data_IF_013963956600
#
_entry.id   IF_013963956600
#
_cell.length_a   1.000
_cell.length_b   1.000
_cell.length_c   1.000
_cell.angle_alpha   90.00
_cell.angle_beta   90.00
_cell.angle_gamma   90.00
#
_symmetry.space_group_name_H-M   'P 1'
#
loop_
_entity.id
_entity.type
_entity.pdbx_description
1 polymer ?
#
# COMPACT_ATOMS: atom_id res chain seq x y z
N UNK A 1 -31.02 32.70 -54.58
CA UNK A 1 -31.08 31.31 -53.23
C UNK A 1 -29.87 30.17 -53.20
N UNK A 2 -28.67 30.10 -52.71
CA UNK A 2 -27.74 29.08 -52.59
C UNK A 2 -28.05 28.29 -51.43
N UNK A 3 -28.63 27.10 -52.06
CA UNK A 3 -28.92 25.87 -50.38
C UNK A 3 -27.56 24.91 -50.52
N UNK A 4 -27.55 25.62 -49.00
CA UNK A 4 -26.62 24.60 -48.10
C UNK A 4 -27.11 23.72 -48.16
N UNK A 5 -26.23 22.94 -49.48
CA UNK A 5 -26.03 21.01 -48.79
C UNK A 5 -25.60 20.84 -47.29
N UNK A 6 -26.57 20.45 -46.14
CA UNK A 6 -26.19 19.97 -44.92
C UNK A 6 -25.43 18.64 -44.97
N UNK A 7 -23.96 18.24 -45.33
CA UNK A 7 -23.43 17.26 -45.72
C UNK A 7 -23.65 16.37 -43.96
N UNK A 8 -24.51 15.67 -44.03
CA UNK A 8 -24.43 14.72 -43.12
C UNK A 8 -23.60 13.76 -42.65
N UNK A 9 -22.59 13.80 -42.76
CA UNK A 9 -21.34 12.74 -41.91
C UNK A 9 -22.15 11.71 -40.96
N UNK A 10 -22.71 10.26 -41.47
CA UNK A 10 -22.83 9.13 -40.75
C UNK A 10 -21.49 8.48 -40.23
N UNK A 11 -21.03 8.63 -39.24
CA UNK A 11 -20.19 7.96 -38.67
C UNK A 11 -20.48 6.67 -38.65
N UNK A 12 -20.00 5.19 -39.33
CA UNK A 12 -20.76 4.18 -39.24
C UNK A 12 -20.27 3.22 -37.59
N UNK A 13 -19.48 3.86 -37.01
CA UNK A 13 -18.87 3.46 -35.72
C UNK A 13 -17.56 4.08 -35.78
N UNK A 14 -17.63 3.77 -33.84
CA UNK A 14 -16.35 4.00 -33.63
C UNK A 14 -16.00 2.47 -33.47
N UNK A 15 -15.12 2.01 -33.49
CA UNK A 15 -13.86 1.45 -33.54
C UNK A 15 -12.87 1.21 -32.02
N UNK A 16 -13.71 1.29 -31.01
CA UNK A 16 -13.33 1.20 -29.69
C UNK A 16 -11.64 0.81 -29.22
N UNK A 17 -12.10 -0.64 -29.99
CA UNK A 17 -10.42 -1.23 -29.95
C UNK A 17 -8.91 -0.68 -30.62
N UNK A 18 -9.59 -0.08 -31.48
CA UNK A 18 -8.41 0.83 -32.38
C UNK A 18 -8.22 2.39 -31.97
N UNK A 19 -9.22 2.90 -30.91
CA UNK A 19 -9.49 4.17 -30.59
C UNK A 19 -8.89 4.46 -29.16
N UNK A 20 -8.95 2.76 -28.41
CA UNK A 20 -8.77 2.75 -26.99
C UNK A 20 -8.27 1.27 -26.66
N UNK A 21 -6.90 1.16 -26.35
CA UNK A 21 -6.30 -0.25 -26.61
C UNK A 21 -6.35 -1.24 -25.23
N UNK A 22 -7.73 -0.96 -24.25
CA UNK A 22 -7.74 -1.62 -22.85
C UNK A 22 -7.37 -2.83 -22.57
N UNK A 23 -6.99 -3.77 -23.71
CA UNK A 23 -6.58 -5.09 -23.38
C UNK A 23 -5.31 -4.66 -23.17
N UNK A 24 -4.39 -3.97 -23.51
CA UNK A 24 -3.11 -3.72 -23.18
C UNK A 24 -3.07 -3.72 -21.72
N UNK A 25 -3.83 -3.11 -20.78
CA UNK A 25 -3.83 -2.73 -19.18
C UNK A 25 -3.92 -4.47 -18.83
N UNK A 26 -5.41 -4.74 -19.09
CA UNK A 26 -5.40 -6.25 -18.73
C UNK A 26 -4.15 -7.26 -19.03
N UNK A 27 -3.67 -7.32 -19.98
CA UNK A 27 -2.23 -8.31 -20.75
C UNK A 27 -1.03 -7.72 -19.73
N UNK A 28 -0.93 -6.49 -19.22
CA UNK A 28 0.61 -5.84 -18.64
C UNK A 28 -0.18 -6.63 -16.78
N UNK A 29 -1.28 -6.31 -16.61
CA UNK A 29 -1.91 -7.21 -15.13
C UNK A 29 -1.43 -8.37 -15.50
N UNK A 30 -1.74 -9.39 -16.66
CA UNK A 30 -1.39 -10.74 -16.22
C UNK A 30 -0.38 -11.12 -16.68
N UNK A 31 0.25 -10.39 -17.08
CA UNK A 31 2.12 -10.73 -16.93
C UNK A 31 2.69 -10.42 -16.10
N UNK A 32 1.71 -9.19 -14.80
CA UNK A 32 2.65 -8.84 -13.82
C UNK A 32 2.62 -9.97 -12.69
N UNK A 33 2.54 -11.18 -12.73
CA UNK A 33 2.73 -12.52 -11.97
C UNK A 33 3.91 -13.04 -12.84
N UNK A 34 4.78 -13.05 -13.36
CA UNK A 34 5.93 -13.64 -14.13
C UNK A 34 7.26 -13.84 -12.56
N UNK A 35 7.39 -14.43 -12.56
CA UNK A 35 8.49 -14.61 -11.10
C UNK A 35 9.50 -13.47 -11.14
N UNK A 36 9.69 -13.28 -12.03
CA UNK A 36 10.92 -12.25 -11.72
C UNK A 36 10.33 -10.49 -11.16
N UNK A 37 9.40 -10.27 -11.25
CA UNK A 37 8.59 -9.01 -11.07
C UNK A 37 7.93 -9.43 -9.75
N UNK A 38 7.58 -10.17 -9.57
CA UNK A 38 6.99 -10.65 -8.26
C UNK A 38 7.95 -10.91 -7.50
N UNK A 39 9.06 -11.58 -7.59
CA UNK A 39 10.42 -11.41 -6.75
C UNK A 39 10.90 -9.91 -6.54
N UNK A 40 10.78 -9.60 -7.40
CA UNK A 40 11.29 -7.71 -6.95
C UNK A 40 10.38 -7.23 -5.89
N UNK A 41 8.73 -7.25 -6.32
CA UNK A 41 7.24 -6.77 -5.74
C UNK A 41 7.05 -7.34 -4.30
N UNK A 42 7.99 -8.67 -3.86
CA UNK A 42 8.42 -9.31 -2.27
C UNK A 42 9.51 -9.02 -1.86
N UNK A 43 10.76 -8.74 -2.39
CA UNK A 43 11.61 -7.68 -1.91
C UNK A 43 11.07 -6.21 -1.17
N UNK A 44 10.22 -5.52 -2.17
CA UNK A 44 9.95 -4.68 -1.59
C UNK A 44 8.86 -4.77 -0.29
N UNK A 45 7.99 -5.62 -0.35
CA UNK A 45 7.19 -5.73 0.96
C UNK A 45 8.24 -6.25 2.01
N UNK A 46 9.23 -7.03 1.89
CA UNK A 46 10.09 -7.19 2.89
C UNK A 46 10.90 -6.14 3.41
N UNK A 47 11.20 -5.62 2.60
CA UNK A 47 11.87 -3.97 3.07
C UNK A 47 11.07 -3.59 3.61
N UNK A 48 9.94 -3.03 3.35
CA UNK A 48 8.86 -2.31 4.16
C UNK A 48 8.50 -3.08 5.27
N UNK A 49 8.22 -4.34 5.55
CA UNK A 49 7.81 -4.77 6.51
C UNK A 49 8.59 -4.71 7.65
N UNK A 50 10.13 -5.57 7.61
CA UNK A 50 11.21 -5.76 8.29
C UNK A 50 11.74 -3.95 8.71
N UNK A 51 11.60 -2.94 7.98
CA UNK A 51 11.77 -1.71 8.21
C UNK A 51 10.61 -1.45 9.93
N UNK A 52 9.44 -1.79 9.23
CA UNK A 52 8.60 -1.45 10.22
C UNK A 52 8.33 -1.87 11.05
N UNK A 53 8.68 -3.18 11.32
CA UNK A 53 9.05 -4.41 12.55
C UNK A 53 10.21 -3.85 13.81
N UNK A 54 11.21 -3.60 12.65
CA UNK A 54 12.54 -2.81 13.57
C UNK A 54 11.65 -1.51 14.10
N UNK A 55 11.32 -0.47 13.36
CA UNK A 55 10.77 0.62 14.21
C UNK A 55 9.84 0.40 15.05
N UNK A 56 8.97 -0.27 15.02
CA UNK A 56 7.98 -0.96 16.25
C UNK A 56 8.47 -1.36 17.67
N UNK A 57 9.89 -2.07 17.61
CA UNK A 57 10.58 -3.01 18.55
C UNK A 57 10.89 -1.46 19.56
N UNK A 58 11.34 0.09 19.25
CA UNK A 58 12.25 0.36 20.05
C UNK A 58 10.50 1.82 19.91
N UNK A 59 10.02 1.98 19.48
CA UNK A 59 8.82 3.07 19.45
C UNK A 59 7.91 2.58 20.22
N UNK A 60 7.47 4.36 21.24
CA UNK A 60 6.72 4.19 22.26
C UNK A 60 4.94 3.55 21.67
N UNK A 61 4.29 2.46 22.07
CA UNK A 61 2.96 1.71 21.24
C UNK A 61 2.22 3.23 21.62
N UNK A 62 1.04 2.90 20.39
CA UNK A 62 0.12 3.38 20.37
C UNK A 62 -0.81 2.52 21.93
N UNK A 63 -1.92 3.83 22.78
CA UNK A 63 -2.53 3.32 22.91
C UNK A 63 -4.41 3.32 23.09
N UNK A 64 -4.06 3.85 21.78
CA UNK A 64 -5.41 3.75 21.10
C UNK A 64 -5.26 3.46 19.80
N UNK A 65 -5.03 2.19 19.15
CA UNK A 65 -4.97 1.85 17.90
C UNK A 65 -5.59 2.50 16.49
N UNK A 66 -4.87 3.03 15.75
CA UNK A 66 -5.09 3.71 14.59
C UNK A 66 -6.86 3.16 14.08
N UNK A 67 -7.82 4.11 13.91
CA UNK A 67 -9.33 3.75 13.40
C UNK A 67 -10.15 3.07 14.35
N UNK A 68 -9.80 2.97 15.64
CA UNK A 68 -10.42 2.37 16.86
C UNK A 68 -11.18 4.10 16.81
N UNK A 69 -12.57 3.43 16.87
CA UNK A 69 -13.90 5.09 17.31
C UNK A 69 -13.85 5.10 18.95
N UNK A 70 -13.55 4.21 20.03
CA UNK A 70 -13.98 4.14 20.90
C UNK A 70 -13.02 5.05 22.00
N UNK A 71 -13.32 6.01 22.72
CA UNK A 71 -12.65 6.75 23.57
C UNK A 71 -11.49 5.66 24.70
N UNK A 72 -10.41 6.84 24.84
CA UNK A 72 -9.51 6.00 25.97
C UNK A 72 -9.73 5.40 27.31
N UNK A 73 -10.73 5.82 27.42
CA UNK A 73 -11.30 5.98 29.13
C UNK A 73 -12.02 4.41 28.52
N UNK A 74 -12.80 3.90 27.58
CA UNK A 74 -13.41 2.43 27.61
C UNK A 74 -12.27 1.60 27.33
N UNK A 75 -11.30 1.76 26.57
CA UNK A 75 -10.62 0.96 26.03
C UNK A 75 -9.42 0.82 27.34
N UNK A 76 -9.03 1.84 28.14
CA UNK A 76 -8.43 1.78 29.34
C UNK A 76 -9.08 0.74 30.13
N UNK A 77 -10.51 0.49 30.04
CA UNK A 77 -11.44 -0.06 31.25
C UNK A 77 -11.31 -1.81 30.71
N UNK A 78 -11.64 -1.63 29.59
CA UNK A 78 -11.64 -2.74 28.69
C UNK A 78 -10.36 -3.39 29.07
N UNK A 79 -9.56 -3.11 29.09
CA UNK A 79 -7.60 -3.90 28.88
C UNK A 79 -8.03 -4.23 30.63
N UNK A 80 -8.02 -3.35 31.51
CA UNK A 80 -8.14 -3.55 33.02
C UNK A 80 -9.21 -4.92 33.30
N UNK A 81 -10.44 -4.85 32.60
CA UNK A 81 -11.29 -6.52 32.83
C UNK A 81 -10.49 -7.30 32.03
N UNK A 82 -10.18 -7.08 30.89
CA UNK A 82 -9.00 -8.20 29.79
C UNK A 82 -8.11 -8.48 30.93
N UNK A 83 -7.20 -7.81 31.60
CA UNK A 83 -5.94 -8.28 32.19
C UNK A 83 -6.55 -9.01 33.72
N UNK A 84 -7.76 -8.42 34.11
CA UNK A 84 -8.33 -9.51 35.72
C UNK A 84 -8.96 -10.32 35.00
N UNK A 85 -9.80 -10.95 34.05
CA UNK A 85 -10.26 -12.18 33.44
C UNK A 85 -9.18 -13.45 33.50
N UNK A 86 -7.96 -12.94 32.69
CA UNK A 86 -6.83 -13.83 32.31
C UNK A 86 -6.52 -14.21 33.97
N UNK A 87 -6.06 -13.00 34.83
CA UNK A 87 -5.22 -13.75 35.98
C UNK A 87 -5.99 -14.75 36.72
N UNK A 88 -7.44 -14.71 36.53
CA UNK A 88 -8.30 -15.83 37.58
C UNK A 88 -8.96 -16.81 36.69
N UNK A 89 -8.31 -16.91 35.57
CA UNK A 89 -8.32 -18.00 34.32
C UNK A 89 -8.22 -19.62 34.90
N UNK A 90 -8.61 -20.04 34.19
CA UNK A 90 -8.15 -22.01 33.99
C UNK A 90 -8.02 -22.37 35.62
N UNK A 91 -9.24 -21.70 36.97
CA UNK A 91 -9.32 -21.99 38.28
C UNK A 91 -8.44 -21.41 39.31
N UNK A 92 -6.93 -20.60 38.60
CA UNK A 92 -6.42 -20.08 39.57
C UNK A 92 -6.56 -18.54 40.15
N UNK A 93 -5.96 -18.48 41.31
CA UNK A 93 -6.34 -16.86 41.87
C UNK A 93 -5.42 -16.32 41.46
N UNK A 94 -6.14 -14.72 41.55
CA UNK A 94 -5.59 -13.62 41.02
C UNK A 94 -4.07 -13.65 41.87
N UNK A 95 -2.97 -13.23 41.01
CA UNK A 95 -1.60 -12.99 41.33
C UNK A 95 -2.13 -11.72 42.17
N UNK A 96 -1.10 -10.90 43.28
CA UNK A 96 -1.19 -9.96 44.02
C UNK A 96 -0.50 -8.78 43.11
N UNK A 97 -0.41 -8.71 42.49
CA UNK A 97 0.87 -8.17 41.68
C UNK A 97 -0.26 -7.62 40.34
N UNK A 98 -1.32 -8.20 39.97
CA UNK A 98 -2.32 -7.64 38.93
C UNK A 98 -2.23 -6.58 38.46
N UNK A 99 -2.64 -5.51 39.73
CA UNK A 99 -3.04 -4.28 39.23
C UNK A 99 -1.83 -3.17 38.74
N UNK A 100 -0.75 -4.27 38.67
CA UNK A 100 0.28 -3.00 37.90
C UNK A 100 0.72 -3.96 36.09
N UNK A 101 -0.16 -4.85 36.20
CA UNK A 101 0.09 -5.30 34.67
C UNK A 101 -0.03 -5.00 33.53
N UNK A 102 0.67 -5.07 32.61
CA UNK A 102 0.74 -4.54 31.16
C UNK A 102 -0.36 -5.67 30.59
N UNK A 103 -0.74 -5.66 29.69
CA UNK A 103 -1.36 -6.59 28.60
C UNK A 103 -0.67 -7.86 28.08
N UNK A 104 0.88 -7.43 28.13
CA UNK A 104 1.79 -8.44 27.69
C UNK A 104 2.30 -9.56 28.60
N UNK A 105 2.16 -8.53 30.11
CA UNK A 105 2.60 -9.58 31.34
C UNK A 105 1.11 -10.47 31.05
N UNK A 106 -0.01 -10.10 31.14
CA UNK A 106 -1.16 -10.62 31.37
C UNK A 106 -1.54 -12.02 29.83
N UNK A 107 -0.73 -11.29 29.00
CA UNK A 107 -0.33 -12.74 28.05
C UNK A 107 0.58 -14.42 28.40
N UNK A 108 1.36 -13.63 28.61
CA UNK A 108 2.65 -14.16 29.15
C UNK A 108 2.10 -15.16 30.62
N UNK A 109 1.68 -14.32 31.44
CA UNK A 109 0.99 -15.16 32.08
C UNK A 109 -0.10 -16.21 32.04
N UNK A 110 -0.84 -16.05 31.17
CA UNK A 110 -2.13 -16.71 30.42
C UNK A 110 -1.61 -18.11 29.80
N UNK A 111 -0.51 -18.04 29.18
CA UNK A 111 0.36 -18.57 28.18
C UNK A 111 1.32 -19.46 29.46
N UNK A 112 1.65 -19.65 30.10
CA UNK A 112 2.16 -20.28 31.28
C UNK A 112 1.18 -20.89 31.87
N UNK A 113 -0.01 -19.96 32.34
CA UNK A 113 -0.92 -20.96 33.13
C UNK A 113 -1.50 -22.23 32.06
N UNK A 114 -1.52 -21.86 30.92
CA UNK A 114 -2.22 -22.80 30.14
C UNK A 114 -1.07 -23.92 29.70
N UNK A 115 0.18 -23.40 29.72
CA UNK A 115 0.81 -24.58 29.79
C UNK A 115 0.98 -25.66 30.79
N UNK A 116 1.07 -24.87 32.21
CA UNK A 116 1.22 -25.92 33.22
C UNK A 116 -0.46 -26.52 33.10
N UNK A 117 -1.48 -26.24 32.90
CA UNK A 117 -2.51 -27.05 32.78
C UNK A 117 -2.78 -27.97 31.93
N UNK A 118 -1.55 -27.59 30.94
CA UNK A 118 -1.76 -29.02 29.99
C UNK A 118 -1.09 -29.78 30.16
N UNK A 119 0.07 -29.71 31.43
CA UNK A 119 0.89 -31.16 31.85
C UNK A 119 0.20 -31.40 33.13
N UNK A 120 -0.77 -31.28 33.88
CA UNK A 120 -1.66 -31.53 35.27
C UNK A 120 -2.92 -31.69 35.25
N UNK A 121 -3.83 -31.92 33.96
CA UNK A 121 -5.27 -32.48 33.52
C UNK A 121 -5.45 -32.70 32.32
N UNK A 122 -6.59 -33.59 32.82
CA UNK A 122 -7.00 -33.84 31.13
C UNK A 122 -7.83 -32.39 30.42
N UNK A 123 -7.09 -32.05 29.78
CA UNK A 123 -7.36 -30.48 29.34
C UNK A 123 -8.60 -30.75 28.42
N UNK A 124 -9.98 -30.24 28.91
CA UNK A 124 -11.07 -30.26 28.36
C UNK A 124 -11.62 -29.33 27.14
N UNK A 125 -12.51 -29.53 26.10
CA UNK A 125 -12.50 -28.51 25.20
C UNK A 125 -13.41 -27.24 25.72
N UNK A 126 -13.93 -26.77 26.66
CA UNK A 126 -14.36 -25.87 27.73
C UNK A 126 -13.18 -24.93 27.70
N UNK A 127 -12.05 -25.62 28.49
CA UNK A 127 -10.76 -24.98 29.03
C UNK A 127 -9.94 -24.60 27.17
N UNK A 128 -10.43 -25.24 26.40
CA UNK A 128 -9.45 -24.74 24.89
C UNK A 128 -9.81 -23.46 24.79
N UNK A 129 -11.48 -23.19 24.74
CA UNK A 129 -12.38 -22.32 24.31
C UNK A 129 -12.33 -21.34 24.94
N UNK A 130 -11.99 -20.91 26.49
CA UNK A 130 -12.12 -20.28 27.65
C UNK A 130 -10.47 -19.69 27.26
N UNK A 131 -9.29 -20.19 26.73
CA UNK A 131 -8.24 -19.84 26.82
C UNK A 131 -8.35 -18.83 25.58
N UNK A 132 -8.82 -19.52 24.49
CA UNK A 132 -8.50 -19.02 23.37
C UNK A 132 -9.43 -17.49 23.07
N UNK A 133 -10.42 -18.18 23.89
CA UNK A 133 -11.45 -16.30 24.03
C UNK A 133 -10.77 -15.22 24.72
N UNK A 134 -9.94 -15.98 26.01
CA UNK A 134 -9.43 -14.55 26.74
C UNK A 134 -8.37 -13.97 26.20
N UNK A 135 -7.24 -15.34 25.67
CA UNK A 135 -6.15 -14.69 24.73
C UNK A 135 -6.93 -13.49 23.47
N UNK A 136 -7.51 -13.85 22.74
CA UNK A 136 -7.99 -13.13 21.64
C UNK A 136 -8.58 -12.07 22.10
N UNK A 137 -9.17 -11.91 23.65
CA UNK A 137 -9.58 -10.75 24.32
C UNK A 137 -8.58 -10.09 24.38
N UNK A 138 -7.19 -10.39 25.10
CA UNK A 138 -6.19 -9.29 25.11
C UNK A 138 -5.69 -8.47 24.02
N UNK A 139 -5.81 -9.73 23.46
CA UNK A 139 -4.90 -9.41 21.90
C UNK A 139 -5.81 -8.49 20.87
N UNK A 140 -7.04 -8.13 21.32
CA UNK A 140 -7.87 -7.02 20.66
C UNK A 140 -7.56 -5.61 21.42
N UNK A 141 -7.44 -5.91 22.74
CA UNK A 141 -7.22 -4.58 23.62
C UNK A 141 -5.58 -4.09 23.60
N UNK A 142 -4.99 -4.74 22.92
CA UNK A 142 -3.15 -4.41 23.10
C UNK A 142 -3.04 -3.44 22.48
N UNK A 143 -1.71 -2.85 23.32
CA UNK A 143 -1.57 -1.73 22.52
C UNK A 143 -0.31 -1.92 21.44
N UNK A 144 -0.50 -1.06 20.90
CA UNK A 144 0.11 -1.48 19.20
C UNK A 144 1.18 -0.32 18.56
N UNK A 145 2.65 -1.24 17.66
CA UNK A 145 3.40 0.01 17.45
C UNK A 145 2.13 0.77 16.74
N UNK A 146 3.62 1.53 15.89
CA UNK A 146 2.81 2.97 15.07
C UNK A 146 2.82 1.98 13.31
N UNK A 147 3.67 1.05 13.16
CA UNK A 147 3.97 0.29 12.37
C UNK A 147 2.59 -0.49 11.75
N UNK A 148 2.75 -1.51 12.99
CA UNK A 148 1.60 -2.55 13.08
C UNK A 148 -0.06 -1.80 13.08
N UNK A 149 0.06 -1.12 13.94
CA UNK A 149 -1.24 -0.35 13.90
C UNK A 149 -1.89 0.18 12.89
N UNK A 150 -0.79 0.72 11.74
CA UNK A 150 -0.90 1.24 10.32
C UNK A 150 -1.08 0.00 9.56
N UNK A 151 -0.30 -1.07 9.66
CA UNK A 151 -0.66 -2.26 8.93
C UNK A 151 -1.97 -2.71 8.70
N UNK A 152 -2.39 -2.72 10.48
CA UNK A 152 -3.78 -3.16 10.29
C UNK A 152 -5.02 -2.26 9.98
N UNK A 153 -4.35 -0.73 9.96
CA UNK A 153 -5.41 0.31 8.93
C UNK A 153 -5.45 0.09 7.97
N UNK A 154 -4.45 -0.34 7.54
CA UNK A 154 -4.19 -0.24 5.70
C UNK A 154 -4.91 -1.25 5.26
N UNK A 155 -4.46 -2.68 5.97
CA UNK A 155 -5.51 -3.62 5.47
C UNK A 155 -6.92 -3.71 5.79
N UNK A 156 -7.51 -3.09 6.30
CA UNK A 156 -9.05 -3.09 6.81
C UNK A 156 -9.23 -1.92 6.02
N UNK A 157 -8.97 -0.87 5.79
CA UNK A 157 -9.17 0.15 4.33
C UNK A 157 -8.98 -0.57 3.22
N UNK A 158 -8.04 -1.14 3.09
CA UNK A 158 -7.92 -2.21 1.69
C UNK A 158 -8.85 -3.04 1.32
N UNK A 159 -8.91 -3.77 2.10
CA UNK A 159 -10.60 -4.33 2.27
C UNK A 159 -11.72 -3.77 1.75
N UNK A 160 -11.93 -2.80 2.32
CA UNK A 160 -12.84 -1.56 1.75
C UNK A 160 -12.81 -1.32 1.04
N UNK A 161 -11.83 -1.25 -0.15
CA UNK A 161 -11.61 -0.96 -1.47
C UNK A 161 -12.22 -1.75 -2.18
N UNK A 162 -12.16 -2.97 -1.84
CA UNK A 162 -12.24 -4.71 -2.56
C UNK A 162 -13.51 -5.03 -2.54
N UNK A 163 -14.35 -4.59 -1.16
CA UNK A 163 -15.75 -4.73 -1.16
C UNK A 163 -16.43 -3.81 -1.72
N UNK A 164 -16.28 -2.37 -1.84
CA UNK A 164 -16.62 -1.69 -2.29
C UNK A 164 -16.59 -1.64 -3.71
N UNK A 165 -15.55 -2.16 -4.22
CA UNK A 165 -15.50 -2.39 -5.92
C UNK A 165 -16.48 -3.72 -6.57
N UNK A 166 -16.13 -4.48 -5.37
CA UNK A 166 -17.36 -5.97 -5.62
C UNK A 166 -18.95 -5.45 -5.82
N UNK A 167 -19.07 -4.82 -4.47
CA UNK A 167 -20.67 -4.49 -4.61
C UNK A 167 -20.69 -3.10 -5.45
N UNK A 168 -20.16 -2.60 -6.83
CA UNK A 168 -20.10 -1.75 -7.55
C UNK A 168 -20.29 -0.05 -6.95
N UNK A 169 -20.07 0.06 -5.73
CA UNK A 169 -19.72 1.16 -4.56
C UNK A 169 -18.82 1.81 -4.40
N UNK A 170 -18.70 2.52 -5.32
CA UNK A 170 -17.18 3.68 -5.79
C UNK A 170 -16.97 4.63 -5.09
N UNK A 171 -18.22 5.05 -4.08
CA UNK A 171 -18.11 6.01 -3.05
C UNK A 171 -16.75 4.99 -1.79
N UNK A 172 -17.53 4.04 -1.33
CA UNK A 172 -16.50 2.89 -0.84
C UNK A 172 -15.09 2.83 -1.09
N UNK A 173 -15.13 2.47 -2.47
CA UNK A 173 -13.96 2.44 -2.96
C UNK A 173 -12.96 3.05 -2.38
N UNK A 174 -13.80 4.90 -2.98
CA UNK A 174 -13.02 5.77 -2.61
C UNK A 174 -12.56 6.13 -1.11
N UNK A 175 -13.51 5.84 -0.46
CA UNK A 175 -13.13 6.12 1.48
C UNK A 175 -12.28 5.82 1.64
N UNK A 176 -11.58 4.22 1.42
CA UNK A 176 -10.76 3.09 1.31
C UNK A 176 -9.50 4.12 0.65
N UNK A 177 -9.23 4.12 -0.42
CA UNK A 177 -8.23 5.14 -1.01
C UNK A 177 -7.54 6.36 -0.08
N UNK A 178 -8.44 7.48 0.56
CA UNK A 178 -8.63 8.52 1.35
C UNK A 178 -8.02 7.91 3.04
N UNK A 179 -8.85 6.88 3.15
CA UNK A 179 -8.27 6.41 4.21
C UNK A 179 -6.28 6.18 4.59
N UNK A 180 -5.99 5.36 3.32
CA UNK A 180 -4.77 4.97 2.99
C UNK A 180 -4.06 6.69 3.28
N UNK A 181 -3.91 7.07 1.97
CA UNK A 181 -2.95 7.81 1.48
C UNK A 181 -3.38 9.36 2.25
N UNK A 182 -4.79 10.09 3.02
CA UNK A 182 -4.73 11.12 4.00
C UNK A 182 -4.98 10.89 5.28
N UNK A 183 -5.63 9.97 5.08
CA UNK A 183 -6.27 9.72 6.88
C UNK A 183 -4.80 9.09 7.65
N UNK A 184 -4.19 8.36 7.01
CA UNK A 184 -3.45 7.20 7.99
C UNK A 184 -2.24 8.26 8.14
N UNK A 185 -2.20 9.59 7.58
CA UNK A 185 -1.01 10.20 7.93
C UNK A 185 -0.84 11.11 8.76
N UNK A 186 -2.31 11.68 8.59
CA UNK A 186 -3.16 12.70 9.63
C UNK A 186 -3.04 12.05 11.30
N UNK A 187 -3.53 10.75 11.14
CA UNK A 187 -3.74 9.87 12.59
C UNK A 187 -2.45 9.78 13.78
N UNK A 188 -1.25 9.40 12.47
CA UNK A 188 0.15 9.27 12.96
C UNK A 188 0.82 10.38 13.46
N UNK A 189 0.34 11.88 13.02
CA UNK A 189 0.72 13.03 13.09
C UNK A 189 0.17 13.55 14.31
N UNK A 190 -1.13 13.43 14.16
CA UNK A 190 -1.75 13.44 15.55
C UNK A 190 -1.89 12.85 16.87
N UNK A 191 -0.84 11.94 16.58
CA UNK A 191 -0.48 10.69 17.64
C UNK A 191 0.60 10.89 18.09
N UNK A 192 1.75 12.07 17.91
CA UNK A 192 2.73 12.30 17.96
C UNK A 192 3.71 11.41 17.12
N UNK A 193 4.20 10.76 16.16
CA UNK A 193 4.79 10.03 15.26
C UNK A 193 5.36 10.76 14.43
N UNK A 194 5.98 11.88 14.46
CA UNK A 194 6.14 12.68 13.38
C UNK A 194 7.61 11.83 12.76
N UNK A 195 8.57 11.71 13.87
CA UNK A 195 9.80 10.44 13.51
C UNK A 195 9.02 9.54 12.43
N UNK A 196 8.20 8.35 12.86
CA UNK A 196 7.89 7.76 12.23
C UNK A 196 7.41 8.08 10.51
N UNK A 197 6.53 9.01 10.64
CA UNK A 197 6.10 9.51 8.76
C UNK A 197 7.57 9.69 8.42
N UNK A 198 8.26 10.24 8.87
CA UNK A 198 9.12 10.85 8.07
C UNK A 198 10.28 9.76 7.62
N UNK A 199 10.83 9.13 8.56
CA UNK A 199 11.87 8.23 8.45
C UNK A 199 11.36 6.67 7.11
N UNK A 200 10.18 6.47 7.99
CA UNK A 200 9.93 4.99 7.28
C UNK A 200 8.60 5.82 6.11
N UNK A 201 8.22 7.00 5.57
CA UNK A 201 7.87 7.54 4.43
C UNK A 201 9.09 7.54 3.46
N UNK A 202 9.89 7.82 3.99
CA UNK A 202 11.01 8.39 3.08
C UNK A 202 11.64 7.12 3.08
N UNK A 203 11.95 5.73 3.41
CA UNK A 203 11.85 4.25 2.90
C UNK A 203 11.25 3.96 2.19
N UNK A 204 9.69 4.54 1.92
CA UNK A 204 8.73 3.87 1.54
C UNK A 204 8.77 4.58 -0.14
N UNK A 205 9.28 5.60 0.15
CA UNK A 205 9.49 6.62 -1.62
C UNK A 205 10.70 5.90 -2.26
N UNK A 206 11.56 5.58 -1.26
CA UNK A 206 12.76 4.73 -2.18
C UNK A 206 12.72 3.77 -2.45
N UNK A 207 11.97 2.65 -1.88
CA UNK A 207 11.62 1.13 -2.30
C UNK A 207 10.54 1.67 -3.27
N UNK A 208 9.59 2.39 -3.50
CA UNK A 208 8.74 3.07 -4.65
C UNK A 208 9.66 3.53 -5.78
N UNK A 209 10.64 3.91 -5.44
CA UNK A 209 11.26 4.47 -6.34
C UNK A 209 12.02 3.81 -7.42
N UNK A 210 12.98 2.34 -6.43
CA UNK A 210 13.95 1.54 -7.12
C UNK A 210 12.93 0.29 -7.45
N UNK A 211 12.02 -0.20 -6.61
CA UNK A 211 11.52 -1.30 -7.32
C UNK A 211 10.53 -1.12 -7.91
N UNK A 212 9.66 -0.36 -7.98
CA UNK A 212 8.48 0.29 -8.61
C UNK A 212 9.36 0.62 -9.97
N UNK A 213 10.54 1.59 -9.86
CA UNK A 213 10.95 1.80 -11.48
C UNK A 213 11.65 0.48 -11.85
N UNK A 214 12.37 -0.39 -11.43
CA UNK A 214 12.45 -1.43 -11.82
C UNK A 214 11.23 -2.35 -12.59
N UNK A 215 10.46 -2.44 -11.83
CA UNK A 215 9.35 -3.28 -12.63
C UNK A 215 8.47 -2.30 -13.62
N UNK A 216 8.80 -1.13 -13.89
CA UNK A 216 7.91 -0.56 -14.79
C UNK A 216 9.34 -0.74 -16.01
N UNK A 217 10.38 -0.13 -15.98
CA UNK A 217 11.32 -1.11 -16.71
C UNK A 217 11.41 -2.08 -17.46
N UNK A 218 11.25 -3.22 -16.46
CA UNK A 218 10.69 -4.59 -17.23
C UNK A 218 9.43 -4.71 -18.25
N UNK A 219 8.11 -4.23 -17.68
CA UNK A 219 7.19 -4.12 -18.51
C UNK A 219 7.23 -3.23 -20.00
N UNK A 220 8.00 -2.23 -20.00
CA UNK A 220 8.21 -1.56 -20.49
C UNK A 220 9.11 -2.57 -21.78
N UNK A 221 10.09 -2.86 -21.66
CA UNK A 221 10.82 -3.67 -22.56
C UNK A 221 10.15 -4.44 -22.80
N UNK A 222 9.76 -5.46 -21.93
CA UNK A 222 8.38 -6.42 -22.65
C UNK A 222 7.61 -5.98 -23.34
N UNK A 223 6.87 -4.78 -23.18
CA UNK A 223 5.80 -4.72 -24.15
C UNK A 223 6.60 -3.95 -25.44
N UNK A 224 7.48 -3.12 -25.76
CA UNK A 224 8.44 -3.09 -26.63
C UNK A 224 8.76 -3.62 -27.73
N UNK A 225 9.75 -4.72 -27.43
CA UNK A 225 10.29 -5.73 -27.44
C UNK A 225 9.82 -7.36 -27.92
N UNK A 226 9.34 -7.47 -26.81
CA UNK A 226 8.90 -9.07 -26.36
C UNK A 226 9.88 -9.69 -25.71
N UNK A 227 11.25 -8.64 -25.55
CA UNK A 227 11.91 -9.40 -24.56
C UNK A 227 12.06 -9.38 -23.31
N UNK A 228 11.86 -10.38 -22.52
CA UNK A 228 12.00 -9.89 -21.12
C UNK A 228 13.62 -9.99 -20.24
N UNK A 229 13.40 -8.49 -19.85
CA UNK A 229 15.83 -7.94 -19.34
C UNK A 229 15.17 -8.87 -17.69
N UNK A 230 16.31 -9.22 -17.33
CA UNK A 230 16.76 -10.05 -15.96
C UNK A 230 16.12 -9.00 -15.17
N UNK A 231 16.18 -9.73 -13.66
CA UNK A 231 15.57 -8.63 -13.10
C UNK A 231 17.00 -7.93 -12.10
N UNK A 232 18.47 -8.34 -12.29
CA UNK A 232 19.30 -7.74 -12.22
C UNK A 232 19.59 -6.48 -13.09
N UNK A 233 19.08 -6.50 -14.02
CA UNK A 233 19.44 -5.61 -15.00
C UNK A 233 18.46 -4.35 -14.81
N UNK A 234 17.31 -4.76 -14.65
CA UNK A 234 16.19 -3.98 -14.26
C UNK A 234 16.41 -3.39 -12.88
N UNK A 235 17.03 -4.16 -12.08
CA UNK A 235 17.49 -3.22 -11.16
C UNK A 235 18.65 -2.07 -10.91
N UNK A 236 19.23 -2.41 -11.61
CA UNK A 236 20.85 -2.06 -11.66
C UNK A 236 20.28 -0.43 -12.51
N UNK A 237 19.25 -0.67 -13.85
CA UNK A 237 18.69 0.46 -14.01
C UNK A 237 18.25 1.37 -13.25
N UNK A 238 16.88 0.86 -12.38
CA UNK A 238 16.52 1.80 -11.38
C UNK A 238 17.36 2.43 -10.15
N UNK A 239 18.25 1.61 -9.69
CA UNK A 239 19.19 2.36 -9.16
C UNK A 239 20.20 2.92 -9.53
N UNK A 240 20.85 2.83 -10.61
CA UNK A 240 21.18 4.81 -11.64
C UNK A 240 19.94 5.61 -11.64
N UNK A 241 18.73 5.47 -11.75
CA UNK A 241 17.69 6.01 -11.41
C UNK A 241 16.84 6.71 -10.78
N UNK A 242 17.46 5.76 -9.58
CA UNK A 242 16.23 6.13 -8.37
C UNK A 242 16.41 7.60 -8.03
N UNK A 243 17.42 9.11 -8.19
CA UNK A 243 17.21 10.13 -8.10
C UNK A 243 15.86 11.02 -9.20
N UNK A 244 16.12 10.45 -9.98
CA UNK A 244 15.03 11.02 -10.82
C UNK A 244 13.52 10.55 -10.53
N UNK A 245 13.51 9.48 -9.99
CA UNK A 245 12.23 8.70 -10.00
C UNK A 245 11.69 9.43 -8.41
N UNK A 246 13.09 9.52 -7.34
CA UNK A 246 12.12 9.85 -6.19
C UNK A 246 11.77 11.57 -6.15
N UNK A 247 12.69 12.18 -7.39
CA UNK A 247 12.18 13.80 -7.65
C UNK A 247 11.25 13.55 -8.58
N UNK A 248 10.70 12.89 -9.05
CA UNK A 248 9.37 12.67 -9.62
C UNK A 248 8.55 12.75 -8.75
N UNK A 249 8.21 11.92 -7.79
CA UNK A 249 7.67 11.53 -6.75
C UNK A 249 7.58 12.87 -5.97
N UNK A 250 8.48 13.15 -5.37
CA UNK A 250 8.67 14.30 -4.20
C UNK A 250 8.68 15.94 -4.74
N UNK A 251 8.77 16.26 -5.79
CA UNK A 251 8.51 17.36 -6.58
C UNK A 251 7.06 18.35 -6.26
N UNK A 252 6.46 17.15 -7.00
CA UNK A 252 4.86 18.19 -6.55
C UNK A 252 4.25 18.17 -5.73
N UNK A 253 4.56 17.63 -4.77
CA UNK A 253 4.70 17.81 -2.68
C UNK A 253 5.43 18.21 -2.48
N UNK A 254 6.99 18.58 -2.95
CA UNK A 254 7.47 19.91 -2.46
C UNK A 254 7.63 21.04 -2.86
N UNK A 255 6.37 21.56 -4.30
CA UNK A 255 6.15 22.63 -4.53
C UNK A 255 5.00 22.55 -4.00
N UNK A 256 3.86 21.76 -3.40
CA UNK A 256 2.57 22.27 -2.49
C UNK A 256 3.35 22.37 -1.27
N UNK A 257 4.05 21.76 -0.84
CA UNK A 257 4.88 22.00 0.86
C UNK A 257 5.15 23.39 0.86
N UNK A 258 6.14 24.21 -0.49
CA UNK A 258 6.49 25.45 -0.07
C UNK A 258 5.66 26.21 0.13
N UNK A 259 4.40 26.20 -1.28
CA UNK A 259 3.47 27.28 -1.64
C UNK A 259 2.45 27.59 -0.48
N UNK A 260 2.33 26.04 0.53
CA UNK A 260 1.76 26.13 1.57
C UNK A 260 2.05 26.73 2.84
N UNK A 261 3.27 26.86 3.22
CA UNK A 261 3.81 27.20 4.16
C UNK A 261 4.55 28.52 3.96
N UNK A 262 4.73 29.25 3.06
CA UNK A 262 4.42 30.64 2.38
C UNK A 262 3.22 31.40 2.52
N UNK A 263 1.64 30.60 2.42
CA UNK A 263 0.58 31.26 3.03
C UNK A 263 0.70 31.05 4.43
N UNK A 264 0.98 30.17 5.43
CA UNK A 264 0.90 30.01 6.68
C UNK A 264 1.92 31.37 7.02
N UNK A 265 2.78 31.22 6.32
CA UNK A 265 3.77 32.55 6.99
C UNK A 265 2.65 33.66 6.80
N UNK A 266 2.13 34.11 5.84
CA UNK A 266 1.57 34.73 4.90
C UNK A 266 0.71 35.38 6.25
N UNK A 267 0.20 34.15 6.88
CA UNK A 267 -1.00 34.21 7.82
C UNK A 267 -0.98 34.45 8.85
N UNK A 268 0.36 34.49 9.82
CA UNK A 268 1.31 34.66 10.79
C UNK A 268 1.42 35.81 10.32
N UNK A 269 2.54 36.28 9.80
CA UNK A 269 2.70 37.58 9.76
C UNK A 269 1.80 38.86 9.81
N UNK A 270 0.86 38.52 8.55
CA UNK A 270 -0.16 39.51 8.70
C UNK A 270 -1.48 39.83 9.18
N UNK A 271 -2.31 38.10 9.94
CA UNK A 271 -3.50 38.50 10.94
C UNK A 271 -3.25 38.41 12.16
N UNK A 272 -2.21 38.42 12.77
CA UNK A 272 -1.35 38.20 14.52
C UNK A 272 -1.60 39.87 14.70
N UNK A 273 -0.96 40.88 14.07
CA UNK A 273 -0.72 42.12 14.48
C UNK A 273 -2.16 43.03 13.75
N UNK A 274 -2.98 43.69 14.67
CA UNK A 274 -4.39 43.96 14.02
C UNK A 274 -4.16 45.36 13.35
N UNK A 275 -2.97 46.14 12.81
CA UNK A 275 -2.83 46.98 11.90
C UNK A 275 -2.54 46.52 10.35
N UNK A 276 -1.69 45.37 10.49
CA UNK A 276 -1.19 44.33 9.52
C UNK A 276 -2.12 43.73 9.05
N UNK A 277 -3.69 43.64 9.77
CA UNK A 277 -4.96 43.00 9.31
C UNK A 277 -5.62 43.37 7.97
N UNK A 278 -5.58 44.25 8.04
CA UNK A 278 -6.04 45.36 6.77
C UNK A 278 -5.38 45.00 5.76
N UNK A 279 -4.20 44.98 5.67
CA UNK A 279 -2.91 44.71 4.88
C UNK A 279 -3.36 43.57 4.41
N UNK A 280 -3.39 42.45 5.09
CA UNK A 280 -3.88 40.92 5.05
C UNK A 280 -4.71 41.00 3.98
N UNK A 281 -6.23 41.74 4.58
CA UNK A 281 -7.30 41.21 3.59
C UNK A 281 -7.29 41.90 2.20
N UNK A 282 -6.18 43.02 2.28
CA UNK A 282 -6.17 43.21 1.17
C UNK A 282 -5.47 42.20 0.09
N UNK A 283 -4.09 41.93 0.73
CA UNK A 283 -3.53 40.64 -0.22
C UNK A 283 -4.06 39.37 -0.39
N UNK A 284 -5.70 39.07 0.38
CA UNK A 284 -5.96 37.87 0.74
C UNK A 284 -6.79 37.19 -0.69
N UNK A 285 -7.00 38.54 -1.50
CA UNK A 285 -7.02 37.66 -3.20
C UNK A 285 -5.66 37.31 -3.62
N UNK A 286 -4.18 37.59 -3.43
CA UNK A 286 -3.21 36.57 -4.39
C UNK A 286 -2.93 35.05 -2.71
N UNK A 287 -3.32 35.09 -1.44
CA UNK A 287 -3.72 34.16 -1.16
C UNK A 287 -4.42 33.14 -1.56
N UNK A 288 -5.69 33.31 -2.19
CA UNK A 288 -6.23 32.81 -3.09
C UNK A 288 -6.12 31.66 -4.31
N UNK A 289 -5.25 33.03 -4.92
CA UNK A 289 -4.32 32.18 -5.98
C UNK A 289 -3.36 31.08 -5.65
N UNK A 290 -2.87 31.09 -4.46
CA UNK A 290 -2.07 30.60 -4.11
C UNK A 290 -2.76 29.11 -3.55
N UNK A 291 -3.86 29.18 -2.72
CA UNK A 291 -4.50 28.13 -2.60
C UNK A 291 -5.33 27.32 -3.49
N UNK A 292 -5.75 27.86 -4.83
CA UNK A 292 -5.98 27.40 -6.02
C UNK A 292 -5.19 26.61 -6.78
N UNK A 293 -3.74 26.86 -6.68
CA UNK A 293 -2.80 26.52 -7.46
C UNK A 293 -2.13 25.26 -6.53
N UNK A 294 -2.22 25.35 -5.41
CA UNK A 294 -2.09 23.96 -4.59
C UNK A 294 -3.70 23.33 -4.62
N UNK A 295 -4.48 23.63 -4.81
CA UNK A 295 -5.45 22.33 -5.30
C UNK A 295 -5.34 21.85 -6.03
N UNK A 296 -4.79 22.76 -7.31
CA UNK A 296 -4.91 21.98 -8.86
C UNK A 296 -3.55 21.46 -8.80
N UNK A 297 -2.23 21.67 -8.43
CA UNK A 297 -1.45 20.87 -8.27
C UNK A 297 -1.53 19.42 -7.18
N UNK A 298 -2.36 19.42 -6.09
CA UNK A 298 -2.54 18.74 -5.51
C UNK A 298 -3.60 17.14 -5.66
N UNK A 299 -4.67 17.72 -6.64
CA UNK A 299 -5.45 17.07 -8.14
C UNK A 299 -4.60 16.49 -8.81
N UNK A 300 -3.85 17.37 -9.42
CA UNK A 300 -3.41 16.82 -10.65
C UNK A 300 -2.09 15.53 -10.15
N UNK A 301 -1.48 15.59 -8.95
CA UNK A 301 -0.60 14.97 -8.42
C UNK A 301 -1.27 13.57 -8.41
N UNK A 302 -2.09 13.61 -7.64
CA UNK A 302 -3.10 12.24 -7.47
C UNK A 302 -3.36 11.67 -8.47
N UNK A 303 -4.50 12.30 -9.60
CA UNK A 303 -4.28 11.88 -10.83
C UNK A 303 -3.04 11.12 -11.55
N UNK A 304 -1.62 12.12 -12.01
CA UNK A 304 -0.99 11.62 -12.50
C UNK A 304 0.08 10.77 -11.33
N UNK A 305 -0.57 10.34 -10.66
CA UNK A 305 0.78 9.73 -9.35
C UNK A 305 1.26 7.81 -10.54
N UNK A 306 0.23 7.34 -11.02
CA UNK A 306 0.49 6.47 -11.85
C UNK A 306 1.99 6.35 -12.88
N UNK A 307 1.77 7.48 -13.62
CA UNK A 307 2.67 7.74 -14.89
C UNK A 307 3.69 7.93 -14.45
N UNK A 308 4.07 8.88 -13.40
CA UNK A 308 5.50 9.25 -12.70
C UNK A 308 6.64 8.39 -12.67
N UNK A 309 6.45 7.27 -12.21
CA UNK A 309 7.77 6.40 -12.40
C UNK A 309 7.96 5.73 -14.15
N UNK A 310 6.51 5.68 -14.52
CA UNK A 310 7.11 4.87 -15.65
C UNK A 310 7.73 5.89 -16.86
N UNK A 311 6.90 7.38 -17.07
CA UNK A 311 7.33 8.70 -17.82
C UNK A 311 9.50 8.25 -17.93
N UNK A 312 9.89 7.87 -16.53
CA UNK A 312 11.07 8.00 -16.45
C UNK A 312 11.65 6.34 -17.01
N UNK A 313 10.97 5.22 -16.58
CA UNK A 313 10.89 4.22 -17.20
C UNK A 313 11.16 4.04 -18.88
N UNK A 314 10.23 4.78 -19.65
CA UNK A 314 9.85 4.69 -20.72
C UNK A 314 11.23 5.56 -21.21
N UNK A 315 11.11 6.92 -20.36
CA UNK A 315 12.12 7.97 -22.01
C UNK A 315 13.58 8.04 -21.37
N UNK A 316 13.72 7.57 -19.86
CA UNK A 316 14.95 7.83 -19.33
C UNK A 316 15.02 9.58 -18.79
N UNK A 317 13.84 10.29 -18.72
CA UNK A 317 13.89 11.55 -18.41
C UNK A 317 14.04 12.20 -17.43
N UNK A 318 14.65 13.39 -16.90
CA UNK A 318 14.64 13.48 -15.48
C UNK A 318 13.64 13.58 -14.80
N UNK A 319 13.84 14.02 -13.22
CA UNK A 319 11.93 13.79 -12.50
C UNK A 319 11.84 14.75 -12.70
N UNK A 320 11.80 16.29 -12.72
CA UNK A 320 10.86 17.13 -13.30
C UNK A 320 10.44 16.78 -14.99
N UNK A 321 11.14 16.22 -15.75
CA UNK A 321 10.54 16.40 -16.81
C UNK A 321 9.35 15.37 -16.90
N UNK A 322 9.44 14.04 -16.07
CA UNK A 322 8.55 13.53 -16.18
C UNK A 322 7.14 13.57 -15.47
N UNK A 323 7.29 14.97 -14.62
CA UNK A 323 6.20 15.57 -14.07
C UNK A 323 5.38 16.43 -15.31
N UNK A 324 6.02 17.40 -15.72
CA UNK A 324 5.76 18.29 -16.58
C UNK A 324 4.78 17.31 -17.91
N UNK A 325 5.76 16.35 -18.66
CA UNK A 325 4.67 15.21 -19.35
C UNK A 325 3.62 14.88 -18.45
N UNK A 326 3.69 14.21 -17.68
CA UNK A 326 2.46 13.48 -17.00
C UNK A 326 1.64 14.75 -16.92
N UNK A 327 1.91 15.68 -16.53
CA UNK A 327 0.47 17.31 -16.29
C UNK A 327 0.16 17.37 -17.88
N UNK A 328 0.78 17.42 -18.52
CA UNK A 328 0.66 17.42 -19.78
C UNK A 328 -0.70 16.96 -20.58
N UNK A 329 -0.10 15.59 -20.10
CA UNK A 329 -1.09 14.83 -20.81
C UNK A 329 -2.64 14.64 -20.28
N UNK A 330 -2.56 14.96 -18.80
CA UNK A 330 -3.78 14.93 -18.46
C UNK A 330 -4.70 16.55 -18.72
N UNK A 331 -3.78 17.17 -18.68
CA UNK A 331 -4.72 18.42 -19.43
C UNK A 331 -4.94 18.57 -21.09
N UNK A 332 -4.89 17.62 -21.88
CA UNK A 332 -4.35 17.70 -23.50
C UNK A 332 -5.68 16.63 -23.34
N UNK A 333 -5.88 15.54 -22.84
CA UNK A 333 -6.54 14.10 -22.81
C UNK A 333 -7.35 13.60 -21.49
N UNK A 334 -7.92 14.32 -20.68
CA UNK A 334 -8.73 14.60 -19.41
C UNK A 334 -9.52 12.96 -19.70
N UNK A 335 -10.07 12.89 -20.55
CA UNK A 335 -11.45 11.78 -20.45
C UNK A 335 -10.74 10.58 -20.86
N UNK A 336 -9.45 10.27 -21.74
CA UNK A 336 -8.90 9.26 -22.12
C UNK A 336 -7.45 8.71 -20.71
N UNK A 337 -7.47 9.91 -19.94
CA UNK A 337 -6.30 9.36 -18.86
C UNK A 337 -7.45 8.76 -17.58
N UNK A 338 -9.00 9.41 -17.60
CA UNK A 338 -9.56 8.49 -16.70
C UNK A 338 -10.36 7.48 -17.20
N UNK A 339 -10.45 7.15 -17.95
CA UNK A 339 -11.01 5.63 -18.83
C UNK A 339 -9.70 4.88 -18.75
N UNK A 340 -8.34 5.44 -19.01
CA UNK A 340 -7.65 4.53 -18.62
C UNK A 340 -7.19 3.82 -16.75
N UNK A 341 -7.46 4.94 -16.56
CA UNK A 341 -7.18 4.99 -14.90
C UNK A 341 -8.06 3.62 -14.30
N UNK A 342 -9.68 3.63 -14.82
CA UNK A 342 -10.87 3.24 -14.35
C UNK A 342 -10.23 1.88 -14.73
N UNK A 343 -9.62 1.60 -15.88
CA UNK A 343 -9.43 0.19 -16.15
C UNK A 343 -8.05 -0.61 -15.68
N UNK A 344 -7.45 0.28 -15.14
CA UNK A 344 -6.13 0.12 -13.97
C UNK A 344 -6.89 -0.58 -12.44
N UNK A 345 -7.48 0.27 -12.59
CA UNK A 345 -8.48 -0.23 -11.14
C UNK A 345 -9.25 -1.46 -10.89
N UNK A 346 -10.32 -1.23 -11.83
CA UNK A 346 -10.67 -2.33 -12.39
C UNK A 346 -9.92 -3.78 -12.46
N UNK A 347 -9.01 -3.55 -13.68
CA UNK A 347 -8.10 -4.56 -13.14
C UNK A 347 -6.88 -4.73 -12.77
N UNK A 348 -6.70 -4.31 -11.62
CA UNK A 348 -5.77 -4.58 -9.97
C UNK A 348 -7.26 -5.15 -9.02
N UNK A 349 -8.21 -4.61 -9.26
CA UNK A 349 -8.96 -5.25 -8.06
C UNK A 349 -9.19 -6.83 -8.13
N UNK A 350 -9.80 -7.09 -9.90
CA UNK A 350 -10.40 -7.99 -10.39
C UNK A 350 -9.13 -9.54 -10.05
N UNK A 351 -7.90 -8.63 -10.42
CA UNK A 351 -6.51 -9.63 -10.54
C UNK A 351 -5.94 -10.02 -9.34
N UNK A 352 -6.39 -8.88 -8.30
CA UNK A 352 -6.04 -8.87 -6.82
C UNK A 352 -6.99 -9.62 -6.18
N UNK A 353 -8.20 -10.15 -6.44
CA UNK A 353 -9.21 -11.34 -6.33
C UNK A 353 -8.72 -12.33 -6.43
N UNK A 354 -8.06 -12.57 -7.56
CA UNK A 354 -7.83 -13.89 -8.32
C UNK A 354 -6.53 -14.10 -8.01
N UNK A 355 -5.27 -12.93 -7.75
CA UNK A 355 -4.19 -13.70 -6.37
C UNK A 355 -4.66 -13.85 -5.15
N UNK A 356 -5.36 -13.33 -4.37
CA UNK A 356 -6.21 -13.65 -3.29
C UNK A 356 -6.58 -15.04 -3.05
N UNK A 357 -7.56 -15.16 -3.82
CA UNK A 357 -8.42 -16.65 -3.85
C UNK A 357 -7.25 -17.48 -4.09
N UNK A 358 -5.97 -17.73 -5.11
CA UNK A 358 -5.25 -18.52 -4.99
C UNK A 358 -4.27 -18.84 -3.90
N UNK A 359 -4.07 -17.68 -3.61
CA UNK A 359 -3.14 -17.70 -2.26
C UNK A 359 -3.25 -18.66 -1.00
N UNK A 360 -5.41 -17.89 -0.90
CA UNK A 360 -5.80 -18.91 0.74
C UNK A 360 -6.14 -20.14 -0.16
N UNK A 361 -6.21 -20.44 -0.88
CA UNK A 361 -6.50 -22.07 -1.79
C UNK A 361 -5.05 -22.63 -1.10
N UNK A 362 -4.20 -22.23 -1.70
CA UNK A 362 -2.70 -23.05 -1.40
C UNK A 362 -2.50 -23.03 0.00
N UNK A 363 -2.65 -21.93 0.90
CA UNK A 363 -2.62 -22.01 1.97
C UNK A 363 -3.65 -23.38 2.61
N UNK A 364 -4.59 -23.38 2.33
CA UNK A 364 -5.77 -24.07 2.77
C UNK A 364 -5.65 -25.63 2.19
N UNK A 365 -5.68 -25.77 0.67
CA UNK A 365 -5.25 -27.27 0.74
C UNK A 365 -3.79 -27.67 1.37
N UNK A 366 -2.88 -26.84 1.11
CA UNK A 366 -1.41 -27.21 1.75
C UNK A 366 -1.65 -27.90 3.22
N UNK A 367 -2.12 -26.75 4.37
CA UNK A 367 -2.67 -26.97 5.20
C UNK A 367 -3.27 -28.36 5.83
N UNK A 368 -4.46 -28.54 5.11
CA UNK A 368 -5.07 -29.88 4.98
C UNK A 368 -4.44 -31.34 4.65
N UNK A 369 -4.03 -30.85 3.27
CA UNK A 369 -3.20 -31.96 2.59
C UNK A 369 -2.24 -32.34 3.45
N UNK A 370 -1.58 -31.38 4.57
CA UNK A 370 -0.38 -32.37 5.37
C UNK A 370 -0.58 -32.65 6.96
N UNK A 371 -2.06 -31.47 7.15
CA UNK A 371 -1.99 -32.12 8.11
C UNK A 371 -2.96 -33.80 8.09
N UNK A 372 -3.46 -34.26 7.09
CA UNK A 372 -4.27 -35.35 6.63
C UNK A 372 -3.44 -36.59 7.30
N UNK A 373 -2.16 -36.42 7.54
CA UNK A 373 -1.39 -37.29 7.76
C UNK A 373 0.27 -36.98 8.70
N UNK A 374 -0.36 -36.19 9.20
CA UNK A 374 0.62 -35.38 10.29
C UNK A 374 -0.33 -36.25 11.80
N UNK A 375 1.00 -36.40 12.43
CA UNK A 375 0.95 -36.95 14.16
C UNK A 375 1.47 -35.78 14.55
N UNK A 376 1.78 -34.53 14.72
CA UNK A 376 2.21 -33.50 14.76
C UNK A 376 1.49 -32.33 14.98
N UNK A 377 1.20 -31.77 16.20
CA UNK A 377 0.51 -30.69 16.89
C UNK A 377 0.88 -29.07 16.19
N UNK A 378 2.37 -29.08 15.67
CA UNK A 378 3.02 -28.43 15.06
C UNK A 378 2.35 -27.84 13.89
N UNK A 379 1.10 -28.43 13.20
CA UNK A 379 0.38 -27.92 12.07
C UNK A 379 -1.26 -27.65 12.71
N UNK A 380 -1.40 -27.54 14.06
CA UNK A 380 -2.90 -27.34 14.34
C UNK A 380 -3.57 -26.08 14.03
N UNK A 381 -2.23 -25.06 13.53
CA UNK A 381 -2.91 -23.72 13.13
C UNK A 381 -2.35 -23.40 11.82
N UNK A 382 -1.62 -24.42 11.03
CA UNK A 382 -0.84 -24.24 9.34
C UNK A 382 -2.68 -23.90 8.49
N UNK A 383 -2.22 -22.97 7.86
CA UNK A 383 -3.17 -22.50 6.54
C UNK A 383 -4.40 -21.16 7.70
N UNK A 384 -4.08 -20.56 9.01
CA UNK A 384 -5.11 -19.61 9.29
C UNK A 384 -4.46 -18.52 8.74
N UNK A 385 -5.12 -17.59 8.91
CA UNK A 385 -4.75 -16.02 8.67
C UNK A 385 -4.17 -15.54 10.09
N UNK A 386 -3.08 -14.95 10.11
CA UNK A 386 -2.68 -14.29 11.33
C UNK A 386 -3.25 -13.77 12.39
N UNK A 387 -4.08 -13.25 11.99
CA UNK A 387 -4.75 -12.32 12.73
C UNK A 387 -5.29 -13.42 13.84
N UNK A 388 -5.59 -14.60 14.21
CA UNK A 388 -6.07 -15.77 15.07
C UNK A 388 -4.80 -16.33 15.59
N UNK A 389 -3.16 -15.90 15.40
CA UNK A 389 -2.33 -16.42 15.77
C UNK A 389 -2.15 -16.98 17.27
N UNK A 390 -2.85 -17.55 17.80
CA UNK A 390 -2.73 -17.90 19.21
C UNK A 390 -1.26 -18.98 19.37
N UNK A 391 -0.45 -18.22 20.55
CA UNK A 391 1.10 -18.95 20.13
C UNK A 391 0.88 -20.43 20.83
N UNK A 392 1.20 -21.55 20.05
CA UNK A 392 1.09 -22.54 20.89
C UNK A 392 1.55 -22.94 22.04
N UNK A 393 1.45 -23.01 23.15
CA UNK A 393 2.38 -23.38 24.23
C UNK A 393 2.36 -24.42 24.74
N UNK A 394 3.89 -25.20 25.49
CA UNK A 394 3.80 -26.33 25.94
C UNK A 394 4.65 -27.39 24.91
N UNK A 395 4.76 -26.75 24.04
CA UNK A 395 5.61 -27.60 22.88
C UNK A 395 7.42 -28.08 22.84
N UNK A 396 8.16 -29.19 22.52
CA UNK A 396 9.05 -29.20 22.76
C UNK A 396 9.93 -27.96 21.76
N UNK A 397 10.79 -27.71 21.91
CA UNK A 397 11.50 -26.76 21.14
C UNK A 397 11.65 -27.30 19.84
N UNK A 398 11.60 -28.20 19.30
CA UNK A 398 11.91 -28.99 17.71
C UNK A 398 10.27 -28.31 17.15
N UNK A 399 9.07 -28.90 18.24
CA UNK A 399 8.06 -28.65 17.54
C UNK A 399 7.46 -27.42 17.52
N UNK A 400 8.13 -26.00 18.43
CA UNK A 400 7.92 -24.64 18.08
C UNK A 400 8.93 -24.10 17.14
N UNK A 401 9.82 -25.33 16.73
CA UNK A 401 11.25 -24.87 15.68
C UNK A 401 10.37 -25.15 14.46
N UNK A 402 9.30 -25.94 14.14
CA UNK A 402 8.97 -26.35 13.05
C UNK A 402 7.41 -25.73 13.16
N UNK A 403 7.01 -24.80 13.54
CA UNK A 403 5.75 -24.15 13.95
C UNK A 403 5.95 -22.50 12.69
N UNK A 404 7.49 -22.38 13.80
CA UNK A 404 7.89 -21.05 13.14
C UNK A 404 8.15 -21.16 11.94
N UNK A 405 9.17 -22.19 11.47
CA UNK A 405 9.15 -22.70 9.95
C UNK A 405 8.17 -22.51 9.21
N UNK A 406 6.79 -23.37 9.56
CA UNK A 406 5.63 -23.36 8.99
C UNK A 406 4.93 -21.56 8.85
N UNK A 407 4.95 -20.85 9.90
CA UNK A 407 4.62 -19.59 9.83
C UNK A 407 5.47 -19.11 8.71
N UNK A 408 6.68 -18.67 8.63
CA UNK A 408 7.37 -18.47 7.85
C UNK A 408 7.25 -18.67 6.29
N UNK A 409 6.89 -19.62 6.13
CA UNK A 409 6.57 -19.98 4.70
C UNK A 409 5.12 -19.65 4.58
N UNK A 410 4.17 -19.50 5.34
CA UNK A 410 2.78 -18.97 4.97
C UNK A 410 2.80 -17.16 5.16
N UNK A 411 3.61 -16.70 5.74
CA UNK A 411 3.82 -15.33 5.58
C UNK A 411 4.66 -14.58 3.92
N UNK A 412 5.82 -15.67 3.39
CA UNK A 412 6.05 -15.52 2.17
C UNK A 412 5.07 -15.36 1.66
N UNK A 413 4.01 -16.48 1.29
CA UNK A 413 2.99 -16.47 0.67
C UNK A 413 1.95 -15.31 0.85
N UNK A 414 1.60 -14.88 1.65
CA UNK A 414 0.93 -13.30 1.98
C UNK A 414 1.35 -12.11 1.76
N UNK A 415 2.51 -12.36 2.20
CA UNK A 415 3.68 -11.23 1.31
C UNK A 415 3.93 -11.00 -0.01
N UNK A 416 4.23 -12.13 -1.02
CA UNK A 416 4.29 -12.39 -2.13
C UNK A 416 2.71 -12.22 -3.18
N UNK A 417 1.68 -12.06 -2.18
CA UNK A 417 -0.10 -11.20 -2.50
C UNK A 417 0.41 -10.08 -2.62
N UNK A 418 0.88 -9.53 -1.31
CA UNK A 418 0.95 -8.26 -1.27
C UNK A 418 1.89 -7.98 -2.65
N UNK A 419 3.25 -8.54 -2.46
CA UNK A 419 4.13 -7.96 -3.61
C UNK A 419 3.39 -8.20 -5.20
N UNK A 420 2.60 -8.95 -5.63
CA UNK A 420 1.79 -8.68 -6.55
C UNK A 420 1.14 -7.65 -6.64
N UNK A 421 0.85 -6.63 -5.82
CA UNK A 421 -0.04 -5.71 -6.29
C UNK A 421 1.01 -4.39 -6.72
N UNK A 422 1.99 -4.15 -6.37
CA UNK A 422 3.57 -3.65 -6.75
C UNK A 422 3.81 -4.01 -8.10
N UNK A 423 3.88 -5.50 -8.20
CA UNK A 423 3.88 -5.80 -9.58
C UNK A 423 2.89 -5.28 -10.48
N UNK A 424 1.63 -5.58 -10.36
CA UNK A 424 0.30 -5.36 -10.91
C UNK A 424 0.54 -3.89 -11.60
N UNK A 425 0.32 -2.72 -10.21
CA UNK A 425 -0.07 -1.75 -10.29
C UNK A 425 1.02 -0.91 -11.21
N UNK A 426 2.54 -1.30 -10.99
CA UNK A 426 3.40 -0.70 -11.77
C UNK A 426 3.98 -0.97 -13.27
N UNK A 427 3.47 -2.39 -13.48
CA UNK A 427 3.01 -2.97 -14.83
C UNK A 427 2.08 -2.30 -15.89
N UNK A 428 0.70 -1.88 -15.15
CA UNK A 428 -0.31 -1.49 -15.46
C UNK A 428 -0.14 0.38 -15.99
N UNK A 429 0.79 0.80 -15.08
CA UNK A 429 0.88 1.87 -14.49
C UNK A 429 1.53 2.18 -16.20
N UNK A 430 2.89 1.61 -16.48
CA UNK A 430 3.41 1.95 -17.65
C UNK A 430 2.41 1.86 -19.10
N UNK A 431 1.49 0.97 -19.20
CA UNK A 431 0.51 0.76 -20.02
C UNK A 431 -0.10 2.17 -20.56
N UNK A 432 -1.14 2.58 -18.63
CA UNK A 432 -1.61 3.76 -18.70
C UNK A 432 -0.39 5.07 -19.63
N UNK A 433 0.99 5.28 -19.16
CA UNK A 433 1.74 5.97 -19.56
C UNK A 433 1.68 6.10 -21.11
N UNK A 434 1.71 4.82 -21.79
CA UNK A 434 2.34 4.55 -23.33
C UNK A 434 0.93 4.94 -24.13
N UNK A 435 0.06 4.65 -23.23
CA UNK A 435 -1.30 4.95 -24.43
C UNK A 435 -1.70 6.32 -24.26
N UNK A 436 -1.65 7.27 -23.20
CA UNK A 436 -1.84 8.80 -22.96
C UNK A 436 -0.64 9.17 -24.24
N UNK A 437 0.78 8.69 -24.02
CA UNK A 437 1.57 9.57 -24.91
C UNK A 437 1.13 9.02 -26.49
N UNK A 438 0.44 7.90 -26.79
CA UNK A 438 0.17 7.98 -28.33
C UNK A 438 -1.31 8.27 -28.42
N UNK A 439 -2.11 8.97 -27.52
CA UNK A 439 -3.47 9.67 -27.45
C UNK A 439 -2.78 11.01 -27.98
N UNK A 440 -2.24 11.53 -27.31
CA UNK A 440 -1.43 13.07 -27.16
C UNK A 440 -0.81 13.43 -28.70
N UNK A 441 0.74 12.21 -28.46
CA UNK A 441 1.58 12.63 -29.46
C UNK A 441 1.76 11.86 -30.49
N UNK A 442 1.15 10.70 -30.38
CA UNK A 442 0.55 9.83 -31.84
C UNK A 442 2.52 8.88 -31.87
N UNK A 443 3.28 9.15 -30.55
CA UNK A 443 4.07 8.08 -31.00
C UNK A 443 3.45 6.74 -30.57
N UNK A 444 4.65 5.52 -31.24
CA UNK A 444 4.57 4.31 -31.09
C UNK A 444 4.13 3.96 -29.90
N UNK A 445 3.75 3.22 -29.09
CA UNK A 445 3.71 2.55 -27.66
C UNK A 445 5.21 1.97 -27.96
N UNK A 446 5.43 1.26 -28.92
CA UNK A 446 6.74 0.15 -28.95
C UNK A 446 7.96 0.54 -29.03
N UNK A 447 7.99 2.20 -29.30
CA UNK A 447 9.08 3.10 -28.99
C UNK A 447 9.56 3.64 -27.84
N UNK A 448 10.55 2.92 -27.34
CA UNK A 448 11.13 3.19 -25.95
C UNK A 448 12.41 3.88 -25.68
N UNK A 449 12.86 4.16 -24.67
CA UNK A 449 14.31 4.70 -24.62
C UNK A 449 15.24 3.14 -24.33
N UNK A 450 16.49 3.36 -24.37
CA UNK A 450 17.40 2.54 -24.51
C UNK A 450 18.86 2.61 -24.79
N UNK A 451 20.30 1.88 -24.33
CA UNK A 451 21.57 2.21 -24.20
C UNK A 451 21.90 2.72 -25.44
N UNK A 452 22.32 4.11 -25.80
CA UNK A 452 22.74 4.31 -26.74
C UNK A 452 22.10 5.42 -27.43
N UNK A 453 20.89 5.72 -26.57
CA UNK A 453 20.01 6.78 -27.35
C UNK A 453 19.89 7.93 -26.47
N UNK A 454 19.70 9.22 -27.30
CA UNK A 454 19.99 10.70 -26.70
C UNK A 454 18.67 10.56 -25.50
N UNK A 455 19.00 10.69 -24.37
CA UNK A 455 18.22 10.56 -23.21
C UNK A 455 16.61 11.74 -23.64
N UNK A 456 15.76 10.91 -23.30
CA UNK A 456 14.54 11.80 -23.47
C UNK A 456 13.76 11.91 -25.33
N UNK A 457 14.65 10.85 -25.96
CA UNK A 457 14.32 11.19 -27.26
C UNK A 457 14.83 9.64 -27.95
N UNK A 458 14.03 9.75 -29.58
CA UNK A 458 13.88 8.22 -29.87
C UNK A 458 15.45 8.08 -30.89
N UNK A 459 16.37 9.14 -30.95
CA UNK A 459 17.50 9.51 -31.55
C UNK A 459 18.28 8.84 -31.42
N UNK A 460 19.29 8.33 -31.72
CA UNK A 460 20.57 7.36 -31.53
C UNK A 460 21.64 8.36 -31.47
N UNK A 461 22.22 7.94 -30.59
CA UNK A 461 23.86 9.03 -29.84
C UNK A 461 24.88 8.77 -30.92
N UNK A 462 24.97 9.54 -32.09
CA UNK A 462 26.25 9.84 -32.64
C UNK A 462 27.73 9.49 -31.77
N UNK A 463 28.03 8.39 -32.64
CA UNK A 463 29.15 7.51 -32.13
C UNK A 463 30.55 8.53 -31.72
#
# INVERSE_FOLDING_TARGET
MMQRQTQKTVIDGVDFDRVFKFSSIFTAIASSMQPARLLIGLLMVVVLMATGRLWDSFAPALEIPLGTVEEFATLSQERQVAIAQSGTALGKTAPEDLQSWSVQDAQSYLLSAWAAHQVQEQVSQEDRVEFERLYLTLESVRPLGPFESSAIYVTNAWNGIVEGALNLNAVESWKGVVSIVWKLPQLLWDAGHHWFISVYGFVLLLVLSVGGGAIARMQACQHARGDRISASSAYQYASQRWRATLLALTAPGMLVAGVSIGLVLFGLFLFNVPVLNFIGSLFYGLALIFGFLIAIVAVGYAVCWPMLIPAIAVENCEGGEAVQRSFAFMFARPLHLLGYLAILVIGLVLGFVLVRVLANLTLDFTANLVDAWSFNNALGNAGAIPTDGIPVVGLAWHESAAGGLVALWETVVHDLMVGWLFSGFFSASVMVYLLMRYACDRQDTHDIWWDGMIVGTSIAKPE
#
